data_IF_091496788354
#
_entry.id   IF_091496788354
#
_cell.length_a   1.000
_cell.length_b   1.000
_cell.length_c   1.000
_cell.angle_alpha   90.00
_cell.angle_beta   90.00
_cell.angle_gamma   90.00
#
_symmetry.space_group_name_H-M   'P 1'
#
loop_
_entity.id
_entity.type
_entity.pdbx_description
1 polymer ?
#
# COMPACT_ATOMS: atom_id res chain seq x y z
N UNK A 1 8.22 16.11 1.87
CA UNK A 1 7.63 14.94 2.37
C UNK A 1 6.94 14.56 0.74
N UNK A 2 7.23 13.08 0.48
CA UNK A 2 6.88 12.74 -1.02
C UNK A 2 5.90 11.22 -0.63
N UNK A 3 4.81 11.37 -1.03
CA UNK A 3 3.68 10.34 -0.99
C UNK A 3 3.76 9.53 -2.61
N UNK A 4 5.08 8.36 -2.88
CA UNK A 4 5.09 7.94 -4.27
C UNK A 4 3.42 6.64 -4.20
N UNK A 5 2.78 7.16 -5.01
CA UNK A 5 2.27 6.16 -5.78
C UNK A 5 1.90 5.62 -6.95
N UNK A 6 1.97 4.34 -6.65
CA UNK A 6 1.56 3.99 -8.24
C UNK A 6 0.56 3.78 -8.29
N UNK A 7 -0.59 4.30 -9.14
CA UNK A 7 -1.62 3.61 -10.56
C UNK A 7 -2.54 4.27 -10.87
N UNK A 8 -3.06 3.73 -12.14
CA UNK A 8 -4.28 4.08 -12.87
C UNK A 8 -5.70 3.82 -12.95
N UNK A 9 -5.47 3.29 -11.21
CA UNK A 9 -7.44 3.43 -10.44
C UNK A 9 -7.49 3.78 -9.12
N UNK A 10 -7.18 4.44 -8.86
CA UNK A 10 -8.04 5.88 -7.96
C UNK A 10 -7.18 7.35 -8.18
N UNK A 11 -6.99 7.39 -9.06
CA UNK A 11 -6.86 9.11 -9.61
C UNK A 11 -7.28 9.89 -9.00
N UNK A 12 -8.89 9.99 -9.15
CA UNK A 12 -9.64 11.30 -8.34
C UNK A 12 -9.75 10.78 -6.62
N UNK A 13 -9.92 9.34 -6.25
CA UNK A 13 -9.47 9.57 -4.73
C UNK A 13 -8.10 9.80 -4.11
N UNK A 14 -7.25 9.24 -4.82
CA UNK A 14 -6.04 9.80 -4.18
C UNK A 14 -5.88 11.20 -4.21
N UNK A 15 -5.92 11.60 -5.45
CA UNK A 15 -5.84 13.26 -5.94
C UNK A 15 -6.74 14.09 -4.71
N UNK A 16 -8.00 13.97 -4.41
CA UNK A 16 -8.99 14.78 -3.65
C UNK A 16 -8.13 14.57 -2.53
N UNK A 17 -7.93 13.14 -1.70
CA UNK A 17 -6.98 12.75 -0.22
C UNK A 17 -6.02 13.76 -0.67
N UNK A 18 -5.37 13.92 -1.43
CA UNK A 18 -4.12 14.94 -1.23
C UNK A 18 -4.02 15.92 -1.28
N UNK A 19 -4.92 16.63 -2.17
CA UNK A 19 -5.17 18.38 -1.82
C UNK A 19 -5.46 18.33 -0.56
N UNK A 20 -6.64 17.65 0.11
CA UNK A 20 -6.87 17.91 1.89
C UNK A 20 -5.35 17.72 2.37
N UNK A 21 -4.19 16.68 2.22
CA UNK A 21 -3.33 16.73 3.06
C UNK A 21 -2.31 17.74 3.30
N UNK A 22 -2.27 18.58 1.60
CA UNK A 22 -1.91 19.93 1.53
C UNK A 22 -2.66 21.05 1.91
N UNK A 23 -3.71 20.95 2.17
CA UNK A 23 -4.74 22.44 2.84
C UNK A 23 -4.35 22.26 4.46
N UNK A 24 -4.66 20.48 4.77
CA UNK A 24 -4.19 20.85 6.50
C UNK A 24 -2.72 21.03 7.04
N UNK A 25 -1.85 20.32 6.15
CA UNK A 25 -0.49 20.89 6.43
C UNK A 25 -0.33 22.23 7.03
N UNK A 26 -0.11 22.62 8.29
CA UNK A 26 0.55 23.45 8.65
C UNK A 26 2.16 23.87 8.48
N UNK A 27 2.83 23.00 7.78
CA UNK A 27 3.82 22.79 7.35
C UNK A 27 4.52 23.61 5.97
N UNK A 28 5.24 24.25 5.98
CA UNK A 28 6.15 25.49 5.06
C UNK A 28 6.15 24.20 3.78
N UNK A 29 5.72 22.99 3.85
CA UNK A 29 6.46 22.14 2.79
C UNK A 29 5.27 21.89 1.64
N UNK A 30 5.76 22.01 0.44
CA UNK A 30 4.98 21.75 -0.51
C UNK A 30 5.01 20.34 -0.92
N UNK A 31 3.58 19.79 -1.02
CA UNK A 31 3.40 18.33 -1.54
C UNK A 31 3.69 18.14 -2.83
N UNK A 32 3.89 17.29 -3.13
CA UNK A 32 3.72 16.94 -4.80
C UNK A 32 3.46 15.00 -5.12
N UNK A 33 2.20 15.24 -5.77
CA UNK A 33 1.67 13.39 -5.96
C UNK A 33 2.61 12.97 -7.44
N UNK A 34 3.35 12.36 -6.99
CA UNK A 34 4.22 12.12 -7.98
C UNK A 34 3.57 10.89 -8.58
N UNK A 35 3.00 10.95 -9.58
CA UNK A 35 2.22 9.83 -10.54
C UNK A 35 3.20 8.27 -11.13
N UNK A 36 3.16 7.24 -10.55
CA UNK A 36 3.99 6.60 -11.03
C UNK A 36 3.08 5.37 -12.22
N UNK A 37 3.51 5.75 -13.73
CA UNK A 37 2.94 4.80 -14.21
C UNK A 37 3.52 4.00 -15.49
N UNK A 38 3.35 2.68 -15.05
CA UNK A 38 4.18 1.62 -15.75
C UNK A 38 3.63 0.40 -16.10
N UNK A 39 3.90 -0.44 -17.48
CA UNK A 39 3.11 -1.23 -17.53
C UNK A 39 4.13 -2.44 -16.98
N UNK A 40 3.04 -3.85 -16.91
CA UNK A 40 4.15 -5.30 -16.33
C UNK A 40 4.77 -6.06 -17.51
N UNK A 41 4.27 -5.24 -19.27
CA UNK A 41 4.79 -5.87 -19.91
C UNK A 41 6.32 -5.63 -20.17
N UNK A 42 6.80 -3.98 -19.58
CA UNK A 42 8.01 -3.39 -20.18
C UNK A 42 8.87 -3.47 -19.19
N UNK A 43 8.47 -4.32 -17.96
CA UNK A 43 8.95 -4.63 -16.33
C UNK A 43 9.93 -6.10 -16.76
N UNK A 44 9.91 -6.50 -17.72
CA UNK A 44 10.95 -7.76 -17.60
C UNK A 44 11.75 -8.28 -16.62
N UNK A 45 12.87 -7.34 -16.74
CA UNK A 45 13.75 -7.40 -16.39
C UNK A 45 14.03 -7.23 -14.75
N UNK A 46 13.22 -5.71 -14.62
CA UNK A 46 13.12 -5.41 -12.95
C UNK A 46 12.21 -6.59 -12.27
N UNK A 47 11.08 -7.28 -13.06
CA UNK A 47 10.53 -8.50 -12.39
C UNK A 47 11.35 -9.76 -11.82
N UNK A 48 12.64 -9.80 -12.62
CA UNK A 48 13.84 -10.75 -12.16
C UNK A 48 14.54 -10.03 -11.11
N UNK A 49 14.73 -8.83 -11.49
CA UNK A 49 15.45 -8.18 -10.15
C UNK A 49 14.51 -8.39 -8.83
N UNK A 50 13.67 -7.79 -8.91
CA UNK A 50 12.55 -7.74 -7.70
C UNK A 50 12.36 -9.31 -7.01
N UNK A 51 12.28 -10.33 -8.10
CA UNK A 51 12.17 -11.35 -7.39
C UNK A 51 13.36 -11.68 -6.64
N UNK A 52 14.57 -11.36 -7.14
CA UNK A 52 15.59 -11.23 -6.10
C UNK A 52 16.10 -10.77 -4.71
N UNK A 53 15.24 -9.29 -5.01
CA UNK A 53 15.41 -8.69 -3.43
C UNK A 53 13.90 -9.23 -2.44
N UNK A 54 12.93 -9.74 -2.99
CA UNK A 54 11.85 -10.46 -2.28
C UNK A 54 12.04 -11.45 -1.61
N UNK A 55 13.20 -12.44 -1.56
CA UNK A 55 13.98 -13.56 -0.87
C UNK A 55 13.97 -13.79 0.05
N UNK A 56 13.36 -14.83 1.00
CA UNK A 56 13.29 -16.02 0.82
C UNK A 56 11.40 -15.94 0.36
N UNK A 57 11.00 -14.78 0.48
CA UNK A 57 9.66 -15.27 -0.37
C UNK A 57 9.19 -15.56 -1.83
N UNK A 58 8.43 -16.04 -2.47
CA UNK A 58 8.89 -16.61 -3.38
C UNK A 58 7.57 -16.42 -4.51
N UNK A 59 6.51 -15.99 -3.73
CA UNK A 59 4.78 -15.63 -4.16
C UNK A 59 5.08 -14.60 -5.06
N UNK A 60 3.80 -14.96 -6.41
CA UNK A 60 2.99 -13.73 -6.80
C UNK A 60 2.93 -12.47 -6.11
N UNK A 61 1.98 -13.37 -5.12
CA UNK A 61 2.01 -12.02 -3.82
C UNK A 61 2.99 -11.15 -3.59
N UNK A 62 3.51 -11.53 -2.88
CA UNK A 62 5.06 -11.06 -2.40
C UNK A 62 5.87 -10.40 -4.21
N UNK A 63 5.94 -11.29 -4.80
CA UNK A 63 6.85 -10.30 -6.42
C UNK A 63 5.78 -9.12 -6.63
N UNK A 64 4.36 -8.88 -6.50
CA UNK A 64 3.49 -7.95 -7.12
C UNK A 64 3.28 -6.66 -5.78
N UNK A 65 3.50 -7.52 -4.74
CA UNK A 65 3.39 -5.92 -3.75
C UNK A 65 5.08 -5.55 -3.57
N UNK A 66 6.28 -6.66 -3.97
CA UNK A 66 7.49 -5.60 -4.27
C UNK A 66 7.62 -4.74 -5.39
N UNK A 67 7.31 -5.51 -6.58
CA UNK A 67 7.26 -4.51 -7.56
C UNK A 67 6.80 -3.18 -7.39
N UNK A 68 5.34 -3.02 -6.91
CA UNK A 68 4.82 -1.72 -6.73
C UNK A 68 5.74 -1.06 -5.46
N UNK A 69 5.77 -1.72 -4.87
CA UNK A 69 6.69 -0.93 -3.52
C UNK A 69 8.14 -0.52 -4.46
N UNK A 70 8.58 -0.83 -5.30
CA UNK A 70 10.12 -0.80 -6.12
C UNK A 70 9.63 0.06 -6.73
N UNK A 71 8.96 0.66 -7.80
CA UNK A 71 8.23 1.70 -8.35
C UNK A 71 8.09 2.64 -7.75
N UNK A 72 7.46 2.78 -6.67
CA UNK A 72 6.90 3.95 -5.81
C UNK A 72 7.97 4.24 -4.83
N UNK A 73 8.99 3.19 -4.39
CA UNK A 73 10.38 3.51 -4.23
C UNK A 73 11.20 4.62 -4.98
N UNK A 74 11.13 4.25 -6.55
CA UNK A 74 12.28 4.73 -7.42
C UNK A 74 11.67 5.86 -7.42
N UNK A 75 10.22 6.94 -7.44
CA UNK A 75 10.00 7.99 -7.07
C UNK A 75 10.12 8.70 -9.07
N UNK A 76 9.82 7.77 -9.70
CA UNK A 76 10.14 8.35 -11.20
C UNK A 76 8.87 8.61 -11.98
N UNK A 77 8.54 9.88 -12.20
CA UNK A 77 7.00 9.97 -12.75
C UNK A 77 6.84 11.21 -13.26
N UNK A 78 5.46 11.26 -12.72
CA UNK A 78 4.56 12.65 -13.47
C UNK A 78 4.12 13.13 -12.29
N UNK A 79 3.90 15.05 -12.77
CA UNK A 79 3.45 15.77 -11.80
C UNK A 79 2.73 16.51 -12.42
N UNK A 80 1.23 16.74 -11.83
CA UNK A 80 0.19 17.78 -12.54
C UNK A 80 0.99 19.52 -12.48
N UNK A 81 0.83 20.19 -13.62
CA UNK A 81 1.79 21.55 -13.99
C UNK A 81 0.82 21.96 -12.95
N UNK A 82 0.52 22.47 -12.24
CA UNK A 82 -0.54 23.73 -11.43
C UNK A 82 0.10 24.90 -11.81
N UNK A 83 0.86 25.67 -12.52
CA UNK A 83 1.20 26.70 -12.85
C UNK A 83 1.55 26.29 -14.63
N UNK A 84 0.24 26.52 -15.12
CA UNK A 84 0.68 27.33 -16.58
C UNK A 84 -0.58 28.24 -16.68
N UNK A 85 -0.01 29.66 -16.93
CA UNK A 85 -0.66 30.87 -17.02
C UNK A 85 -2.28 30.22 -18.43
N UNK A 86 -3.17 31.08 -17.59
CA UNK A 86 -4.61 30.71 -18.27
C UNK A 86 -4.39 30.51 -19.57
N UNK A 87 -4.15 30.70 -20.83
CA UNK A 87 -4.07 30.84 -21.77
C UNK A 87 -3.66 29.41 -22.99
N UNK A 88 -3.94 28.22 -22.40
CA UNK A 88 -4.00 27.05 -23.56
C UNK A 88 -4.66 25.81 -23.29
N UNK A 89 -6.03 26.31 -24.14
CA UNK A 89 -7.18 25.25 -23.86
C UNK A 89 -6.32 23.59 -24.93
N UNK A 90 -5.84 23.20 -24.30
CA UNK A 90 -5.35 21.59 -24.57
C UNK A 90 -4.59 20.99 -23.98
N UNK A 91 -5.11 20.09 -22.32
CA UNK A 91 -4.58 18.83 -22.18
C UNK A 91 -3.18 19.36 -20.92
N UNK A 92 -3.93 19.62 -19.21
CA UNK A 92 -2.98 19.66 -18.50
C UNK A 92 -1.62 19.30 -18.60
N UNK A 93 -0.57 19.98 -18.94
CA UNK A 93 0.34 19.59 -19.04
C UNK A 93 1.55 18.78 -17.98
N UNK A 94 1.94 17.52 -18.03
CA UNK A 94 2.24 16.46 -16.97
C UNK A 94 3.41 16.63 -16.99
N UNK A 95 4.21 17.17 -16.14
CA UNK A 95 5.85 17.25 -16.31
C UNK A 95 6.66 15.94 -15.58
N UNK A 96 7.74 15.88 -16.23
CA UNK A 96 8.42 14.59 -15.64
C UNK A 96 8.92 15.03 -14.70
N UNK A 97 9.25 14.18 -13.39
CA UNK A 97 9.20 14.67 -11.99
C UNK A 97 10.29 13.20 -11.42
N UNK A 98 11.42 13.71 -10.72
CA UNK A 98 12.12 12.43 -9.87
C UNK A 98 11.99 12.58 -8.49
N UNK A 99 12.14 12.10 -7.80
CA UNK A 99 12.08 12.62 -6.86
C UNK A 99 13.12 12.31 -5.93
N UNK A 100 14.14 13.27 -5.18
CA UNK A 100 15.45 13.06 -4.45
C UNK A 100 15.05 12.92 -3.19
N UNK A 101 13.86 12.48 -2.60
CA UNK A 101 13.64 11.93 -1.44
C UNK A 101 14.50 10.88 -0.52
N UNK A 102 15.17 10.72 0.15
CA UNK A 102 16.18 9.53 0.54
C UNK A 102 14.91 8.71 1.90
N UNK A 103 13.91 9.63 2.58
CA UNK A 103 12.98 8.65 3.42
C UNK A 103 11.55 8.65 2.92
N UNK A 104 11.27 7.30 3.12
CA UNK A 104 9.73 6.90 2.57
C UNK A 104 9.11 7.00 4.20
N UNK A 105 7.96 7.41 4.13
CA UNK A 105 6.78 6.87 5.56
C UNK A 105 6.00 6.13 4.67
N UNK A 106 5.69 4.85 5.41
CA UNK A 106 5.00 3.74 4.81
C UNK A 106 3.94 3.33 6.03
N UNK A 107 3.03 3.05 5.42
CA UNK A 107 1.90 3.07 6.38
C UNK A 107 1.93 1.12 6.71
N UNK A 108 2.91 0.31 5.99
CA UNK A 108 2.79 -0.79 7.35
C UNK A 108 2.89 -0.64 8.82
N UNK A 109 2.35 -1.80 9.24
CA UNK A 109 1.66 -1.58 10.72
C UNK A 109 0.63 -1.21 11.01
N UNK A 110 -0.11 -0.54 10.23
CA UNK A 110 -1.67 0.33 10.44
C UNK A 110 -2.92 -1.26 10.45
N UNK A 111 -2.61 -1.79 9.43
CA UNK A 111 -3.29 -2.89 9.36
C UNK A 111 -3.51 -4.18 9.99
N UNK A 112 -2.31 -4.06 10.69
CA UNK A 112 -2.17 -5.36 11.45
C UNK A 112 -2.78 -4.94 12.94
N UNK A 113 -2.08 -3.63 13.55
CA UNK A 113 -2.97 -3.23 14.21
C UNK A 113 -4.12 -2.46 14.88
N UNK A 114 -4.72 -2.06 13.92
CA UNK A 114 -5.88 -1.56 13.58
C UNK A 114 -7.26 -2.77 13.18
N UNK A 115 -6.82 -3.96 13.08
CA UNK A 115 -8.00 -5.12 12.50
C UNK A 115 -8.26 -4.72 11.19
N UNK A 116 -7.49 -4.23 9.97
CA UNK A 116 -7.68 -3.56 8.41
C UNK A 116 -7.89 -5.16 7.46
N UNK A 117 -7.13 -5.57 8.33
CA UNK A 117 -7.26 -7.28 7.44
C UNK A 117 -8.89 -7.97 6.72
N UNK A 118 -9.26 -8.42 6.07
CA UNK A 118 -10.62 -8.95 5.75
C UNK A 118 -10.38 -10.24 6.40
N UNK A 119 -8.95 -11.19 6.88
CA UNK A 119 -9.28 -12.58 7.60
C UNK A 119 -9.59 -11.60 8.83
N UNK A 120 -9.28 -10.77 9.72
CA UNK A 120 -9.68 -9.87 10.97
C UNK A 120 -11.15 -10.46 11.32
N UNK A 121 -11.60 -9.87 10.04
CA UNK A 121 -13.13 -10.33 10.16
C UNK A 121 -13.73 -11.71 10.42
N UNK A 122 -13.17 -12.80 9.91
CA UNK A 122 -13.37 -13.88 9.85
C UNK A 122 -12.83 -14.80 11.30
N UNK A 123 -11.54 -14.27 11.61
CA UNK A 123 -11.43 -14.14 12.81
C UNK A 123 -12.49 -14.26 14.01
N UNK A 124 -12.96 -12.92 13.68
CA UNK A 124 -13.94 -11.98 14.87
C UNK A 124 -14.94 -13.06 14.69
N UNK A 125 -15.37 -12.96 13.43
CA UNK A 125 -16.98 -14.04 13.27
C UNK A 125 -16.42 -15.52 14.04
N UNK A 126 -15.73 -16.13 13.93
CA UNK A 126 -15.24 -17.33 14.41
C UNK A 126 -15.02 -17.70 16.08
N UNK A 127 -14.37 -16.46 16.68
CA UNK A 127 -13.90 -16.33 17.69
C UNK A 127 -14.21 -15.30 19.21
N UNK A 128 -14.95 -14.04 18.00
CA UNK A 128 -15.42 -13.02 18.48
C UNK A 128 -14.03 -12.42 19.02
N UNK A 129 -13.84 -11.40 20.30
CA UNK A 129 -12.88 -10.42 20.80
C UNK A 129 -11.46 -11.25 20.57
N UNK A 130 -11.71 -12.36 21.72
CA UNK A 130 -10.59 -13.18 21.63
C UNK A 130 -10.01 -14.16 20.40
N UNK A 131 -10.88 -14.13 19.19
CA UNK A 131 -10.28 -14.87 17.84
C UNK A 131 -9.63 -13.54 17.12
N UNK A 132 -10.15 -12.58 17.39
CA UNK A 132 -9.52 -11.19 16.56
C UNK A 132 -8.43 -11.01 17.71
N UNK A 133 -7.81 -11.01 18.73
CA UNK A 133 -7.07 -10.46 19.61
C UNK A 133 -5.99 -11.61 19.16
N UNK A 134 -6.03 -12.54 19.05
CA UNK A 134 -4.93 -13.75 18.31
C UNK A 134 -4.55 -13.37 17.09
N UNK A 135 -5.45 -13.31 16.29
CA UNK A 135 -4.84 -13.06 14.95
C UNK A 135 -4.04 -11.87 14.76
N UNK A 136 -4.66 -11.13 15.24
CA UNK A 136 -4.02 -9.06 15.31
C UNK A 136 -2.76 -9.73 15.89
N UNK A 137 -2.33 -10.07 17.18
CA UNK A 137 -1.37 -10.50 17.99
C UNK A 137 -0.22 -11.39 17.16
N UNK A 138 -0.40 -12.33 16.29
CA UNK A 138 0.40 -13.37 15.43
C UNK A 138 0.55 -12.31 14.17
N UNK A 139 -0.21 -11.60 13.19
CA UNK A 139 -0.02 -10.52 12.82
C UNK A 139 1.54 -9.96 13.10
N UNK A 140 1.50 -9.17 14.72
CA UNK A 140 2.86 -8.34 14.93
C UNK A 140 3.27 -9.66 15.34
N UNK A 141 3.59 -10.58 15.71
CA UNK A 141 4.66 -11.40 15.41
C UNK A 141 5.20 -11.37 14.47
N UNK A 142 4.55 -11.88 13.46
CA UNK A 142 5.46 -12.11 12.05
C UNK A 142 5.63 -11.05 11.10
N UNK A 143 5.41 -10.32 11.30
CA UNK A 143 5.54 -8.62 10.21
C UNK A 143 6.83 -8.53 9.50
N UNK A 144 7.67 -8.82 10.78
CA UNK A 144 8.84 -8.68 10.13
C UNK A 144 9.24 -9.41 8.69
N UNK A 145 8.81 -11.01 9.06
CA UNK A 145 8.56 -11.63 8.09
C UNK A 145 8.11 -11.84 6.85
N UNK A 146 6.98 -10.93 7.07
CA UNK A 146 5.67 -11.46 6.13
C UNK A 146 5.58 -9.99 5.32
N UNK A 147 5.90 -8.94 5.86
CA UNK A 147 5.92 -7.57 5.49
C UNK A 147 6.95 -6.29 5.53
N UNK A 148 7.97 -6.89 6.63
CA UNK A 148 9.19 -5.65 6.21
C UNK A 148 10.39 -5.84 5.90
N UNK A 149 10.66 -7.39 6.11
CA UNK A 149 11.86 -7.92 4.95
C UNK A 149 11.79 -8.00 3.80
N UNK A 150 10.33 -7.80 3.05
CA UNK A 150 10.56 -8.28 2.11
C UNK A 150 10.53 -6.21 0.84
N UNK A 151 9.60 -5.34 1.91
CA UNK A 151 9.34 -4.08 1.98
C UNK A 151 10.69 -3.03 2.36
N UNK A 152 11.20 -3.66 2.81
CA UNK A 152 12.69 -2.59 3.12
C UNK A 152 13.60 -2.86 1.99
N UNK A 153 14.12 -3.87 1.31
CA UNK A 153 15.13 -4.50 0.30
C UNK A 153 14.16 -3.96 -0.77
N UNK A 154 13.01 -4.35 -1.29
CA UNK A 154 12.52 -3.19 -2.87
C UNK A 154 12.80 -1.80 -2.27
N UNK A 155 12.74 -0.87 -1.26
CA UNK A 155 12.78 0.02 -0.95
C UNK A 155 14.21 0.75 -1.04
N UNK A 156 15.41 0.12 -0.38
CA UNK A 156 16.53 0.42 -0.07
C UNK A 156 17.40 -0.27 -1.50
N UNK A 157 17.04 -0.78 -2.15
CA UNK A 157 17.42 -0.82 -3.73
C UNK A 157 17.60 0.69 -4.67
N UNK A 158 16.23 1.27 -4.26
CA UNK A 158 16.04 2.61 -4.56
C UNK A 158 17.26 3.33 -4.03
N UNK A 159 17.95 3.12 -2.93
CA UNK A 159 19.05 4.24 -2.20
C UNK A 159 17.79 5.04 -0.89
N UNK A 160 16.94 4.48 -0.46
CA UNK A 160 16.04 5.19 0.03
C UNK A 160 15.78 4.52 1.52
N UNK A 161 15.33 5.22 2.39
CA UNK A 161 15.27 4.07 3.71
C UNK A 161 13.96 4.36 3.95
N UNK A 162 13.21 3.23 4.35
CA UNK A 162 11.75 2.72 5.06
C UNK A 162 11.92 3.50 6.31
N UNK A 163 10.68 4.07 6.70
CA UNK A 163 10.11 4.58 8.56
C UNK A 163 8.52 3.95 8.43
N UNK A 164 8.44 3.40 9.37
CA UNK A 164 7.34 2.84 9.64
C UNK A 164 6.34 3.37 10.88
N UNK A 165 5.77 4.80 11.02
CA UNK A 165 5.37 5.37 12.06
C UNK A 165 4.18 4.61 12.52
N UNK A 166 3.48 3.51 12.32
CA UNK A 166 2.60 3.00 12.58
C UNK A 166 3.52 2.08 13.67
N UNK A 167 4.43 1.77 13.41
CA UNK A 167 5.30 0.56 14.23
C UNK A 167 6.29 1.27 15.20
N UNK A 168 6.51 2.74 15.17
CA UNK A 168 6.81 3.33 16.57
C UNK A 168 5.92 2.86 17.34
N UNK A 169 7.13 2.83 18.83
CA UNK A 169 6.98 2.21 20.13
C UNK A 169 6.03 3.16 21.08
N UNK A 170 5.63 4.27 21.03
CA UNK A 170 4.61 5.30 21.49
C UNK A 170 3.71 5.20 20.80
N UNK A 171 3.16 4.77 19.62
CA UNK A 171 2.01 5.01 19.11
C UNK A 171 1.30 3.38 18.68
N UNK A 172 2.70 2.02 19.31
CA UNK A 172 2.39 0.91 19.65
C UNK A 172 1.86 1.26 20.83
N UNK A 173 2.40 1.32 21.78
CA UNK A 173 2.10 1.46 23.09
C UNK A 173 0.40 2.36 23.27
N UNK A 174 0.28 3.74 22.62
CA UNK A 174 -1.05 3.84 22.54
C UNK A 174 -2.45 2.71 22.21
N UNK A 175 -1.70 2.55 21.06
CA UNK A 175 -3.13 1.05 20.47
C UNK A 175 -3.45 0.15 21.39
N UNK A 176 -2.37 -0.31 21.95
CA UNK A 176 -2.31 -1.65 23.06
C UNK A 176 -3.22 -1.11 24.33
N UNK A 177 -3.24 0.03 24.47
CA UNK A 177 -4.02 0.56 25.48
C UNK A 177 -5.09 0.73 25.78
N UNK A 178 -6.08 0.97 24.18
CA UNK A 178 -7.54 0.60 23.98
C UNK A 178 -7.76 -0.09 23.51
N UNK A 179 -9.36 -0.40 24.05
CA UNK A 179 -10.10 -1.90 24.66
C UNK A 179 -10.51 -1.89 22.74
N UNK A 180 -10.27 -3.52 22.43
CA UNK A 180 -10.34 -3.79 20.95
C UNK A 180 -11.46 -3.37 19.94
N UNK A 181 -12.94 -3.10 20.99
CA UNK A 181 -13.99 -2.37 20.68
C UNK A 181 -13.93 -1.23 19.75
N UNK A 182 -12.89 0.04 20.70
CA UNK A 182 -12.62 1.03 20.02
C UNK A 182 -11.44 1.09 19.17
N UNK A 183 -10.69 0.09 19.15
CA UNK A 183 -9.76 0.15 17.69
C UNK A 183 -10.53 -0.39 16.36
N UNK A 184 -11.56 -0.78 16.38
CA UNK A 184 -12.56 -1.89 15.57
C UNK A 184 -14.16 -1.84 16.08
N UNK A 185 -14.91 -2.01 15.10
CA UNK A 185 -16.31 -2.85 15.36
C UNK A 185 -16.66 -3.27 14.11
N UNK A 186 -16.00 -4.42 13.96
CA UNK A 186 -16.23 -5.52 13.34
C UNK A 186 -17.70 -6.32 12.74
N UNK A 187 -18.89 -5.61 13.79
CA UNK A 187 -19.91 -6.00 13.42
C UNK A 187 -20.09 -4.57 12.19
N UNK A 188 -19.67 -3.98 12.15
CA UNK A 188 -20.11 -2.83 10.99
C UNK A 188 -19.53 -3.44 9.67
N UNK A 189 -20.25 -2.70 8.72
CA UNK A 189 -19.71 -3.76 7.32
C UNK A 189 -17.86 -3.43 7.02
N UNK A 190 -17.34 -3.55 5.96
CA UNK A 190 -15.99 -3.13 5.65
C UNK A 190 -15.99 -1.38 5.43
N UNK A 191 -15.44 -0.97 5.57
CA UNK A 191 -15.16 0.30 5.38
C UNK A 191 -15.80 1.48 6.72
N UNK A 192 -16.11 1.03 7.31
CA UNK A 192 -16.73 1.50 8.37
C UNK A 192 -16.11 0.87 9.96
N UNK A 193 -16.33 -0.64 9.45
CA UNK A 193 -16.21 -0.89 11.31
C UNK A 193 -14.38 -1.47 11.18
N UNK A 194 -13.76 -1.44 10.63
CA UNK A 194 -12.28 -1.88 10.26
C UNK A 194 -11.30 -0.39 10.68
N UNK A 195 -10.64 -0.56 11.13
CA UNK A 195 -9.50 0.44 11.42
C UNK A 195 -10.09 1.76 11.94
N UNK A 196 -11.15 1.46 12.76
CA UNK A 196 -12.67 2.42 13.26
C UNK A 196 -11.75 3.78 14.20
N UNK A 197 -10.14 3.52 14.76
CA UNK A 197 -9.56 4.55 15.58
C UNK A 197 -9.57 5.41 14.59
N UNK A 198 -8.74 4.85 13.50
CA UNK A 198 -7.78 5.62 12.55
C UNK A 198 -8.65 6.40 11.80
N UNK A 199 -10.25 5.88 11.15
CA UNK A 199 -11.21 6.76 10.59
C UNK A 199 -11.46 7.71 11.06
N UNK A 200 -11.71 7.37 12.63
CA UNK A 200 -12.21 8.66 13.59
C UNK A 200 -10.80 9.67 13.58
N UNK A 201 -9.90 9.48 13.70
CA UNK A 201 -8.68 10.50 13.90
C UNK A 201 -8.47 10.91 12.67
N UNK A 202 -8.71 10.08 11.14
CA UNK A 202 -8.61 11.08 10.02
C UNK A 202 -9.67 11.91 9.91
N UNK A 203 -10.92 11.28 10.54
CA UNK A 203 -12.35 12.54 10.33
C UNK A 203 -12.20 14.08 11.21
N UNK A 204 -10.84 13.56 11.59
CA UNK A 204 -11.04 14.72 13.18
C UNK A 204 -9.20 15.53 12.66
N UNK A 205 -8.66 14.98 11.76
CA UNK A 205 -7.50 15.88 10.78
C UNK A 205 -8.21 16.70 9.80
N UNK A 206 -9.51 16.19 9.68
CA UNK A 206 -10.28 16.67 8.21
C UNK A 206 -10.23 15.90 6.94
N UNK A 207 -9.24 14.70 6.93
CA UNK A 207 -9.17 14.03 6.15
C UNK A 207 -10.82 12.95 5.93
N UNK A 208 -11.86 13.33 6.02
CA UNK A 208 -12.93 12.73 5.76
C UNK A 208 -12.99 11.94 4.75
N UNK A 209 -12.55 11.96 3.13
CA UNK A 209 -12.53 11.32 2.23
C UNK A 209 -11.58 9.86 2.41
N UNK A 210 -10.13 9.97 3.04
CA UNK A 210 -9.38 8.78 3.78
C UNK A 210 -10.32 8.14 4.66
N UNK A 211 -10.90 8.64 5.29
CA UNK A 211 -11.54 8.12 6.85
C UNK A 211 -12.82 7.24 6.46
N UNK A 212 -13.06 6.90 4.96
CA UNK A 212 -14.27 6.29 4.52
C UNK A 212 -14.06 5.69 3.37
N UNK A 213 -12.73 5.41 3.04
CA UNK A 213 -12.25 4.46 2.18
C UNK A 213 -12.21 2.89 2.54
N UNK A 214 -12.33 2.19 2.12
CA UNK A 214 -11.91 0.79 2.39
C UNK A 214 -10.69 0.38 1.91
N UNK A 215 -10.38 -0.52 3.08
CA UNK A 215 -8.94 -0.76 3.22
C UNK A 215 -8.08 -1.94 1.97
N UNK A 216 -7.46 -1.25 0.81
CA UNK A 216 -7.07 -2.27 -0.25
C UNK A 216 -5.34 -2.41 -0.27
N UNK A 217 -5.20 -3.87 -0.52
CA UNK A 217 -3.65 -3.96 -0.67
C UNK A 217 -3.13 -3.09 -1.49
N UNK A 218 -1.83 -2.76 -1.57
CA UNK A 218 -1.14 -2.47 -2.98
C UNK A 218 -1.52 -2.69 -4.31
N UNK A 219 -1.04 -4.68 -4.08
CA UNK A 219 -0.94 -5.00 -5.31
C UNK A 219 -2.38 -5.07 -6.02
N UNK A 220 -3.65 -4.92 -5.32
CA UNK A 220 -4.69 -4.73 -5.60
C UNK A 220 -5.10 -3.19 -6.39
N UNK A 221 -4.56 -2.49 -5.46
CA UNK A 221 -5.06 -1.00 -5.47
C UNK A 221 -4.37 -0.64 -6.81
N UNK A 222 -2.81 -1.12 -6.94
CA UNK A 222 -2.18 -1.03 -8.26
C UNK A 222 -2.70 -1.69 -9.70
N UNK A 223 -3.49 -2.17 -9.23
CA UNK A 223 -3.84 -3.75 -10.52
C UNK A 223 -3.16 -4.37 -11.27
N UNK A 224 -1.35 -4.41 -10.54
CA UNK A 224 -0.54 -5.20 -10.50
C UNK A 224 -0.95 -6.75 -10.49
N UNK A 225 -1.23 -7.00 -9.50
CA UNK A 225 -1.91 -8.44 -9.28
C UNK A 225 -3.37 -8.89 -10.52
N UNK A 226 -4.22 -8.07 -11.06
CA UNK A 226 -4.93 -8.49 -12.18
C UNK A 226 -4.02 -8.69 -13.63
N UNK A 227 -2.92 -7.67 -13.91
CA UNK A 227 -2.08 -7.92 -14.98
C UNK A 227 -1.28 -9.36 -14.65
N UNK A 228 -0.45 -9.30 -13.83
CA UNK A 228 0.09 -10.47 -13.38
C UNK A 228 -1.01 -12.02 -13.43
N UNK A 229 -2.30 -11.50 -12.30
CA UNK A 229 -2.76 -13.09 -13.23
C UNK A 229 -3.47 -13.52 -14.36
N UNK A 230 -3.24 -12.41 -15.21
CA UNK A 230 -3.72 -12.38 -16.28
C UNK A 230 -2.65 -12.86 -17.32
N UNK A 231 -1.19 -12.47 -17.08
CA UNK A 231 -0.07 -12.92 -17.89
C UNK A 231 0.04 -14.64 -17.21
N UNK A 232 -0.24 -14.69 -15.99
CA UNK A 232 0.29 -15.71 -15.30
C UNK A 232 -0.54 -17.59 -15.58
N UNK A 233 -1.83 -16.80 -16.01
CA UNK A 233 -3.17 -17.84 -15.39
C UNK A 233 -3.88 -17.98 -16.50
N UNK A 234 -4.05 -16.72 -17.37
CA UNK A 234 -4.87 -16.14 -18.50
C UNK A 234 -6.10 -15.26 -17.64
N UNK A 235 -6.86 -15.16 -16.57
CA UNK A 235 -7.71 -14.82 -15.96
C UNK A 235 -7.43 -14.91 -14.55
N UNK A 236 -8.33 -13.60 -14.20
CA UNK A 236 -8.45 -13.74 -12.63
C UNK A 236 -9.28 -15.14 -11.70
N UNK A 237 -9.96 -15.37 -12.32
CA UNK A 237 -10.52 -16.49 -12.24
C UNK A 237 -10.07 -17.87 -11.62
N UNK A 238 -9.00 -17.88 -13.02
CA UNK A 238 -8.61 -18.94 -12.95
C UNK A 238 -7.20 -18.90 -11.89
N UNK A 239 -6.28 -17.67 -11.80
CA UNK A 239 -5.89 -17.29 -10.80
C UNK A 239 -6.30 -17.54 -9.32
N UNK A 240 -7.69 -16.77 -9.07
CA UNK A 240 -8.37 -17.33 -8.04
C UNK A 240 -8.82 -18.76 -7.47
N UNK A 241 -8.41 -19.28 -8.41
CA UNK A 241 -9.19 -21.17 -9.04
C UNK A 241 -7.70 -21.93 -7.85
N UNK A 242 -6.49 -21.07 -8.81
CA UNK A 242 -5.36 -21.41 -8.03
C UNK A 242 -4.61 -21.13 -6.76
N UNK A 243 -5.58 -20.30 -6.12
CA UNK A 243 -4.94 -19.58 -5.34
C UNK A 243 -3.91 -18.69 -5.41
N UNK A 244 -3.55 -18.01 -6.55
CA UNK A 244 -2.68 -17.34 -6.95
C UNK A 244 -1.30 -16.75 -6.43
N UNK A 245 -2.27 -16.09 -5.31
CA UNK A 245 -1.16 -15.33 -4.06
C UNK A 245 -0.01 -16.35 -2.74
N UNK A 246 -0.42 -17.61 -3.37
CA UNK A 246 0.71 -18.60 -2.49
C UNK A 246 0.88 -19.26 -3.19
N UNK A 247 0.60 -19.45 -4.97
CA UNK A 247 1.89 -19.96 -5.71
C UNK A 247 3.22 -19.74 -5.55
N UNK A 248 4.16 -20.38 -5.32
CA UNK A 248 5.45 -20.44 -5.67
C UNK A 248 6.00 -20.16 -6.92
N UNK A 249 6.19 -19.68 -6.91
CA UNK A 249 7.55 -19.25 -7.96
C UNK A 249 8.99 -19.84 -7.89
N UNK A 250 8.84 -21.20 -9.07
CA UNK A 250 9.69 -21.69 -9.53
C UNK A 250 10.88 -21.05 -10.10
N UNK A 251 12.47 -21.40 -9.82
CA UNK A 251 13.43 -20.77 -10.32
C UNK A 251 13.70 -21.14 -11.55
N UNK A 252 13.03 -22.78 -12.36
CA UNK A 252 13.40 -23.85 -13.16
C UNK A 252 12.72 -23.02 -14.66
N UNK A 253 12.07 -22.23 -14.43
CA UNK A 253 11.16 -21.88 -15.76
C UNK A 253 11.75 -21.09 -17.07
N UNK A 254 12.75 -20.05 -16.69
CA UNK A 254 13.03 -18.76 -17.83
C UNK A 254 14.23 -18.58 -18.56
N UNK A 255 15.31 -20.00 -17.64
CA UNK A 255 16.26 -20.14 -19.02
C UNK A 255 16.14 -21.42 -19.77
N UNK A 256 15.52 -21.05 -20.95
CA UNK A 256 15.83 -21.73 -22.00
C UNK A 256 16.01 -20.95 -23.27
#
# INVERSE_FOLDING_TARGET
MHLGHCTYFHRNNVISSFYRVQMFSHCKHRWRLVEIDSELSDLVFETSHVMSLINPANTYMDLNIGIALWLAAGGDGWVSGANIDDNDDENPARAKYKSSARILLVGSGADEQCAGYGRHRTSYSRGSWLGLHEEMKLDMQRIWKRNLGRDDRCIADNGKEARFPFLDEDVIRVLLNFPLWEIANLDQPSGIGDKRILREVAALLGLNEAAILPKRAIQFGSRIARESNRKNFGSNRAANQASAGSVRIDKRSNYS
#
